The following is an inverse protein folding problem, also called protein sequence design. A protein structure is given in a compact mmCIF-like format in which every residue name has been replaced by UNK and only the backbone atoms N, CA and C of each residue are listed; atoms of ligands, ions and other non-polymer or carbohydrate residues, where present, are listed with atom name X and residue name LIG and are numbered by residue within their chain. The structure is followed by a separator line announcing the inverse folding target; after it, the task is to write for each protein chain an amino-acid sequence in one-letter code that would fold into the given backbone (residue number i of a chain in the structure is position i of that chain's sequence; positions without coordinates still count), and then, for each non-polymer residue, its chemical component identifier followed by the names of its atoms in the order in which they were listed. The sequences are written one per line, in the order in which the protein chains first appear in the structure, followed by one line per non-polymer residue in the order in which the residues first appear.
data_IF_216201102336
#
_entry.id   IF_216201102336
#
_cell.length_a   1.000
_cell.length_b   1.000
_cell.length_c   1.000
_cell.angle_alpha   90.00
_cell.angle_beta   90.00
_cell.angle_gamma   90.00
#
_symmetry.space_group_name_H-M   'P 1'
#
loop_
_entity.id
_entity.type
_entity.pdbx_description
1 polymer ?
#
# COMPACT_ATOMS: atom_id res chain seq x y z
N UNK A 1 -48.38 22.20 18.66
CA UNK A 1 -47.38 22.13 17.22
C UNK A 1 -46.05 22.45 17.16
N UNK A 2 -45.55 22.97 18.55
CA UNK A 2 -44.24 23.05 19.09
C UNK A 2 -43.18 21.94 19.19
N UNK A 3 -44.10 21.07 20.09
CA UNK A 3 -43.49 20.03 20.43
C UNK A 3 -42.66 19.28 19.76
N UNK A 4 -43.46 18.40 18.69
CA UNK A 4 -43.47 18.03 17.34
C UNK A 4 -42.45 18.54 16.26
N UNK A 5 -41.71 19.75 16.63
CA UNK A 5 -40.92 20.46 15.52
C UNK A 5 -39.60 20.24 16.59
N UNK A 6 -39.18 20.00 17.91
CA UNK A 6 -38.53 19.68 18.54
C UNK A 6 -38.09 18.41 18.72
N UNK A 7 -38.56 17.29 18.75
CA UNK A 7 -38.30 15.65 18.60
C UNK A 7 -38.18 15.53 16.90
N UNK A 8 -38.46 16.59 15.98
CA UNK A 8 -37.77 16.27 14.84
C UNK A 8 -36.39 16.55 14.25
N UNK A 9 -35.73 17.60 15.14
CA UNK A 9 -34.61 17.94 15.23
C UNK A 9 -33.63 17.63 15.74
N UNK A 10 -33.87 17.32 17.09
CA UNK A 10 -32.89 16.28 18.02
C UNK A 10 -33.28 14.94 17.56
N UNK A 11 -33.59 14.65 16.45
CA UNK A 11 -34.01 13.08 15.90
C UNK A 11 -32.86 13.32 14.85
N UNK A 12 -32.77 14.64 13.71
CA UNK A 12 -32.08 14.75 12.78
C UNK A 12 -30.63 14.82 13.13
N UNK A 13 -30.32 15.96 14.35
CA UNK A 13 -29.07 16.05 14.91
C UNK A 13 -28.24 14.83 15.46
N UNK A 14 -29.13 13.99 15.81
CA UNK A 14 -28.62 12.56 16.65
C UNK A 14 -28.22 12.06 15.47
N UNK A 15 -29.06 11.60 14.19
CA UNK A 15 -29.07 11.15 13.52
C UNK A 15 -27.66 11.33 12.45
N UNK A 16 -27.53 12.69 12.35
CA UNK A 16 -26.20 13.16 12.00
C UNK A 16 -24.66 13.33 12.82
N UNK A 17 -25.17 12.94 14.17
CA UNK A 17 -23.81 12.84 14.85
C UNK A 17 -23.61 11.46 15.11
N UNK A 18 -24.67 10.33 15.04
CA UNK A 18 -24.27 9.12 14.54
C UNK A 18 -23.54 8.97 13.33
N UNK A 19 -23.63 9.48 12.13
CA UNK A 19 -23.56 9.21 10.90
C UNK A 19 -21.70 9.60 10.53
N UNK A 20 -21.49 10.51 12.21
CA UNK A 20 -20.16 11.18 11.87
C UNK A 20 -19.48 9.99 13.13
N UNK A 21 -20.23 9.56 13.87
CA UNK A 21 -19.60 8.94 14.90
C UNK A 21 -19.42 7.79 13.96
N UNK A 22 -19.88 7.08 13.35
CA UNK A 22 -19.71 5.59 12.73
C UNK A 22 -18.84 5.38 12.18
N UNK A 23 -17.94 6.34 11.45
CA UNK A 23 -17.19 5.92 10.62
C UNK A 23 -15.59 6.74 11.16
N UNK A 24 -14.88 5.79 12.15
CA UNK A 24 -13.77 5.71 12.06
C UNK A 24 -13.21 3.84 12.01
N UNK A 25 -13.13 3.85 10.61
CA UNK A 25 -12.83 2.32 10.05
C UNK A 25 -11.34 2.06 10.33
N UNK A 26 -10.41 3.14 10.62
CA UNK A 26 -9.42 2.94 10.78
C UNK A 26 -9.20 2.54 12.63
N UNK A 27 -9.64 3.35 13.14
CA UNK A 27 -9.86 2.77 14.51
C UNK A 27 -10.39 1.37 15.38
N UNK A 28 -11.78 1.04 14.03
CA UNK A 28 -12.27 -0.26 14.37
C UNK A 28 -11.04 -1.05 13.77
N UNK A 29 -10.32 -1.01 12.04
CA UNK A 29 -10.04 -2.40 11.78
C UNK A 29 -8.44 -1.57 11.52
N UNK A 30 -7.32 -1.34 12.19
CA UNK A 30 -6.09 -0.36 12.15
C UNK A 30 -5.19 -1.54 11.28
N UNK A 31 -5.28 -2.64 11.58
CA UNK A 31 -4.85 -4.25 10.77
C UNK A 31 -5.18 -4.11 8.95
N UNK A 32 -6.45 -3.42 9.09
CA UNK A 32 -6.90 -3.66 7.36
C UNK A 32 -6.85 -2.42 6.74
N UNK A 33 -6.49 -1.53 6.93
CA UNK A 33 -6.56 -0.27 6.57
C UNK A 33 -4.91 0.57 6.38
N UNK A 34 -4.35 0.84 5.43
CA UNK A 34 -3.62 1.27 4.81
C UNK A 34 -3.07 2.62 4.46
N UNK A 35 -2.32 3.47 4.91
CA UNK A 35 -2.47 4.51 4.39
C UNK A 35 -1.63 4.66 2.67
N UNK A 36 -2.04 4.82 2.12
CA UNK A 36 -2.12 4.96 0.46
C UNK A 36 -0.97 5.78 0.04
N UNK A 37 0.15 5.81 -0.69
CA UNK A 37 1.13 6.45 -1.39
C UNK A 37 1.97 7.64 -0.24
N UNK A 38 2.79 6.64 0.51
CA UNK A 38 3.00 7.22 1.74
C UNK A 38 4.73 7.38 1.52
N UNK A 39 4.70 8.08 0.53
CA UNK A 39 6.15 8.65 -0.45
C UNK A 39 6.91 9.34 0.66
N UNK A 40 6.58 9.46 1.91
CA UNK A 40 7.52 10.54 2.73
C UNK A 40 7.35 10.18 3.60
N UNK A 41 8.87 10.36 4.82
CA UNK A 41 8.80 10.45 5.60
C UNK A 41 7.70 11.24 6.88
N UNK A 42 8.01 12.94 6.37
CA UNK A 42 6.77 13.77 6.74
C UNK A 42 5.28 13.03 6.82
N UNK A 43 4.97 12.58 5.65
CA UNK A 43 3.78 11.81 5.39
C UNK A 43 3.36 10.38 6.28
N UNK A 44 4.43 9.69 6.79
CA UNK A 44 4.51 8.55 7.49
C UNK A 44 4.27 9.19 9.18
N UNK A 45 5.21 10.55 9.27
CA UNK A 45 5.12 11.09 10.86
C UNK A 45 3.85 11.47 11.28
N UNK A 46 3.28 12.77 10.10
CA UNK A 46 1.59 13.16 10.51
C UNK A 46 0.26 12.48 10.30
N UNK A 47 0.91 10.96 9.98
CA UNK A 47 -0.17 10.07 10.00
C UNK A 47 -0.09 8.72 11.09
N UNK A 48 1.29 8.60 11.78
CA UNK A 48 1.42 7.45 12.17
C UNK A 48 0.67 6.97 13.62
N UNK A 49 -0.20 8.16 14.49
CA UNK A 49 -1.21 8.37 15.50
C UNK A 49 -2.55 7.49 14.81
N UNK A 50 -2.74 7.76 13.50
CA UNK A 50 -4.00 6.86 12.68
C UNK A 50 -3.56 5.95 11.97
N UNK A 51 -2.72 5.53 11.39
CA UNK A 51 -2.29 4.46 10.56
C UNK A 51 -1.09 3.65 10.89
N UNK A 52 -1.23 2.37 10.95
CA UNK A 52 -0.31 2.10 11.52
C UNK A 52 1.20 0.51 9.90
N UNK A 53 -0.52 0.63 9.14
CA UNK A 53 -0.01 0.11 8.01
C UNK A 53 0.01 1.04 6.73
N UNK A 54 1.30 1.18 6.13
CA UNK A 54 1.69 2.06 4.96
C UNK A 54 2.02 1.40 3.73
N UNK A 55 1.41 1.86 2.80
CA UNK A 55 1.55 1.63 1.14
C UNK A 55 2.85 2.75 0.91
N UNK A 56 3.80 2.37 0.04
CA UNK A 56 4.95 2.79 -0.05
C UNK A 56 5.69 2.82 -1.54
N UNK A 57 5.31 3.68 -3.35
CA UNK A 57 5.68 3.48 -4.24
C UNK A 57 7.55 3.09 -3.90
N UNK A 58 7.79 2.39 -4.77
CA UNK A 58 9.38 2.02 -4.92
C UNK A 58 10.69 1.78 -6.09
N UNK A 59 10.78 2.52 -6.48
CA UNK A 59 11.95 2.22 -7.78
C UNK A 59 13.00 1.43 -7.11
N UNK A 60 13.55 0.63 -8.20
CA UNK A 60 14.80 0.02 -7.33
C UNK A 60 15.81 -0.31 -8.44
N UNK A 61 17.05 0.98 -7.79
CA UNK A 61 17.87 1.42 -8.39
C UNK A 61 19.66 0.59 -8.91
N UNK A 62 20.26 0.97 -10.22
CA UNK A 62 21.42 0.35 -10.23
C UNK A 62 22.31 0.20 -9.01
N UNK A 63 22.49 0.83 -8.07
CA UNK A 63 23.22 0.83 -6.59
C UNK A 63 22.39 -0.06 -6.18
N UNK A 64 21.43 -0.95 -6.08
CA UNK A 64 21.16 -2.01 -4.52
C UNK A 64 19.73 -1.34 -4.15
N UNK A 65 19.15 0.12 -4.70
CA UNK A 65 18.99 0.95 -3.50
C UNK A 65 17.29 0.84 -3.77
N UNK A 66 16.46 0.50 -2.92
CA UNK A 66 14.96 0.98 -2.92
C UNK A 66 14.64 2.12 -2.62
N UNK A 67 14.50 3.15 -3.77
CA UNK A 67 14.21 4.35 -3.96
C UNK A 67 12.72 4.71 -3.89
N UNK A 68 12.19 5.48 -2.58
CA UNK A 68 10.79 6.06 -2.67
C UNK A 68 10.49 7.16 -3.65
N UNK A 69 9.39 6.41 -4.90
CA UNK A 69 9.19 7.18 -5.81
C UNK A 69 8.39 6.42 -6.46
N UNK A 70 7.08 7.87 -7.10
CA UNK A 70 6.13 6.68 -8.11
C UNK A 70 6.78 6.71 -9.30
N UNK A 71 7.46 7.52 -9.79
CA UNK A 71 8.03 7.18 -11.39
C UNK A 71 9.20 6.73 -11.79
N UNK A 72 9.55 5.91 -12.33
CA UNK A 72 10.89 5.62 -12.23
C UNK A 72 12.33 6.49 -12.96
N UNK A 73 11.89 7.45 -13.30
CA UNK A 73 12.88 8.33 -13.82
C UNK A 73 12.95 9.50 -12.44
N UNK A 74 12.31 9.35 -11.87
CA UNK A 74 12.72 10.50 -10.74
C UNK A 74 12.86 10.07 -9.61
N UNK A 75 14.13 10.94 -8.97
CA UNK A 75 14.54 10.13 -7.51
C UNK A 75 14.13 11.45 -6.35
N UNK A 76 13.89 11.30 -5.63
CA UNK A 76 13.93 12.30 -4.24
C UNK A 76 15.24 12.29 -3.26
N UNK A 77 15.79 11.08 -3.43
CA UNK A 77 17.06 10.60 -2.26
C UNK A 77 16.25 10.29 -1.12
N UNK A 78 15.11 9.25 -1.29
CA UNK A 78 14.59 9.03 0.22
C UNK A 78 14.64 6.99 -0.10
N UNK A 79 15.67 6.18 0.09
CA UNK A 79 15.84 5.38 0.35
C UNK A 79 14.37 4.81 1.09
N UNK A 80 14.07 3.41 1.03
CA UNK A 80 12.74 2.57 2.23
C UNK A 80 12.95 2.23 3.49
N UNK A 81 14.82 2.36 3.64
CA UNK A 81 15.54 2.11 5.04
C UNK A 81 14.91 2.73 6.08
N UNK A 82 14.64 4.11 6.28
CA UNK A 82 13.60 5.06 7.32
C UNK A 82 12.45 4.14 7.42
N UNK A 83 11.69 3.85 6.33
CA UNK A 83 10.57 2.92 6.74
C UNK A 83 11.07 1.45 7.59
N UNK A 84 11.77 0.89 7.31
CA UNK A 84 12.15 -0.47 7.52
C UNK A 84 12.11 -0.14 9.45
N UNK A 85 12.98 1.08 9.43
CA UNK A 85 13.31 1.20 11.13
C UNK A 85 12.14 1.98 11.71
N UNK A 86 11.58 2.55 11.02
CA UNK A 86 10.10 2.96 11.61
C UNK A 86 9.16 1.61 11.97
N UNK A 87 8.91 0.67 11.11
CA UNK A 87 8.47 -0.40 11.74
C UNK A 87 8.87 -1.24 12.25
N UNK A 88 10.18 -1.21 12.51
CA UNK A 88 10.96 -2.30 13.41
C UNK A 88 10.50 -1.28 14.64
N UNK A 89 10.52 -0.08 15.01
CA UNK A 89 9.95 0.16 16.74
C UNK A 89 9.04 0.52 17.22
N UNK A 90 7.91 0.91 16.09
CA UNK A 90 6.80 1.29 16.14
C UNK A 90 5.69 -0.08 15.65
N UNK A 91 6.26 -1.07 15.28
CA UNK A 91 5.37 -2.41 14.65
C UNK A 91 4.11 -1.35 13.17
N UNK A 92 3.64 -2.56 13.16
CA UNK A 92 3.06 -2.07 11.93
C UNK A 92 3.20 -2.84 10.40
N UNK A 93 3.29 -2.55 9.26
CA UNK A 93 3.35 -3.50 7.58
C UNK A 93 3.72 -2.21 6.80
N UNK A 94 4.43 -2.73 5.77
CA UNK A 94 4.57 -2.13 4.55
C UNK A 94 3.99 -3.17 3.16
N UNK A 95 3.45 -2.01 2.61
CA UNK A 95 3.23 -2.55 1.21
C UNK A 95 3.62 -1.11 0.24
N UNK A 96 4.66 -2.46 -0.69
CA UNK A 96 6.11 -2.45 -1.18
C UNK A 96 5.29 -2.88 -2.88
N UNK A 97 5.21 -1.33 -3.30
CA UNK A 97 4.82 -1.20 -5.00
C UNK A 97 5.40 -0.79 -5.65
N UNK A 98 6.23 -2.19 -6.45
CA UNK A 98 7.67 -2.12 -6.90
C UNK A 98 7.52 -1.68 -8.27
N UNK A 99 7.91 -0.46 -8.53
CA UNK A 99 7.29 0.13 -10.10
C UNK A 99 8.19 -0.73 -11.52
N UNK A 100 9.05 -0.82 -11.09
CA UNK A 100 10.01 -1.66 -12.12
C UNK A 100 10.59 -2.89 -11.83
N UNK A 101 9.81 -4.05 -11.39
CA UNK A 101 10.01 -5.29 -11.33
C UNK A 101 9.96 -5.68 -12.13
N UNK A 102 11.17 -7.21 -12.71
CA UNK A 102 10.87 -7.71 -13.53
C UNK A 102 12.16 -8.66 -13.47
N UNK A 103 12.45 -9.70 -14.79
CA UNK A 103 13.04 -10.92 -14.61
C UNK A 103 14.79 -10.95 -14.50
N UNK A 104 14.89 -9.71 -14.70
CA UNK A 104 16.36 -9.36 -14.87
C UNK A 104 16.73 -9.01 -13.59
N UNK A 105 16.02 -8.39 -12.73
CA UNK A 105 16.00 -7.23 -11.98
C UNK A 105 15.86 -7.88 -10.09
N UNK A 106 15.07 -8.95 -10.42
CA UNK A 106 14.50 -9.74 -9.59
C UNK A 106 15.38 -10.29 -8.30
N UNK A 107 16.23 -11.12 -9.07
CA UNK A 107 17.39 -11.86 -8.01
C UNK A 107 17.81 -10.68 -7.09
N UNK A 108 18.38 -9.73 -7.49
CA UNK A 108 18.99 -8.10 -6.84
C UNK A 108 17.85 -7.73 -5.68
N UNK A 109 16.78 -7.28 -6.19
CA UNK A 109 15.72 -7.15 -5.29
C UNK A 109 15.63 -8.41 -4.07
N UNK A 110 15.48 -9.22 -4.50
CA UNK A 110 15.24 -10.39 -3.25
C UNK A 110 16.62 -10.00 -2.26
N UNK A 111 17.69 -10.60 -2.55
CA UNK A 111 18.92 -10.67 -1.89
C UNK A 111 19.06 -8.74 -0.78
N UNK A 112 18.45 -7.85 -1.93
CA UNK A 112 18.42 -6.19 -0.96
C UNK A 112 17.59 -6.32 0.05
N UNK A 113 16.34 -6.88 0.00
CA UNK A 113 14.73 -7.32 0.68
C UNK A 113 15.48 -8.06 1.94
N UNK A 114 16.05 -9.38 2.03
CA UNK A 114 16.37 -10.31 2.62
C UNK A 114 17.64 -9.38 3.62
N UNK A 115 18.61 -8.63 2.94
CA UNK A 115 19.29 -7.73 3.49
C UNK A 115 18.41 -7.04 4.57
N UNK A 116 17.44 -5.97 3.85
CA UNK A 116 16.87 -5.19 4.90
C UNK A 116 16.24 -5.81 6.00
N UNK A 117 14.90 -7.08 5.49
CA UNK A 117 14.65 -7.67 6.61
C UNK A 117 15.13 -8.23 7.51
N UNK A 118 16.29 -9.34 7.48
CA UNK A 118 17.56 -9.20 8.56
C UNK A 118 18.24 -8.07 9.43
N UNK A 119 18.27 -6.79 9.04
CA UNK A 119 19.13 -5.91 9.84
C UNK A 119 18.19 -5.32 10.34
N UNK A 120 16.64 -5.00 9.80
CA UNK A 120 15.65 -4.21 11.02
C UNK A 120 15.18 -5.69 11.56
N UNK A 121 15.07 -6.57 11.82
CA UNK A 121 14.58 -7.91 12.59
C UNK A 121 13.01 -7.87 11.89
N UNK A 122 12.66 -8.18 10.77
CA UNK A 122 11.59 -7.87 10.33
C UNK A 122 10.71 -8.85 9.60
N UNK A 123 9.86 -9.79 10.12
CA UNK A 123 9.08 -10.86 9.71
C UNK A 123 8.40 -10.44 8.23
N UNK A 124 9.14 -11.16 7.12
CA UNK A 124 8.44 -11.25 5.95
C UNK A 124 6.72 -11.43 6.05
N UNK A 125 5.81 -11.83 6.95
CA UNK A 125 4.84 -11.43 6.59
C UNK A 125 4.38 -10.25 7.06
N UNK A 126 4.95 -9.19 7.36
CA UNK A 126 4.65 -8.03 7.37
C UNK A 126 4.80 -7.00 6.33
N UNK A 127 5.62 -7.44 5.13
CA UNK A 127 5.64 -7.17 4.25
C UNK A 127 4.98 -7.58 3.02
N UNK A 128 3.84 -7.19 2.17
CA UNK A 128 3.17 -6.90 0.90
C UNK A 128 4.31 -6.70 -0.31
N UNK A 129 4.50 -7.37 -0.73
CA UNK A 129 5.30 -6.74 -2.60
C UNK A 129 4.45 -6.82 -3.79
N UNK A 130 4.01 -5.78 -3.84
CA UNK A 130 3.53 -5.14 -5.64
C UNK A 130 4.04 -5.21 -6.50
N UNK A 131 3.70 -5.56 -8.01
CA UNK A 131 3.98 -5.37 -8.95
C UNK A 131 3.29 -5.94 -9.64
N UNK A 132 3.31 -5.30 -11.26
CA UNK A 132 2.62 -5.40 -12.44
C UNK A 132 3.03 -7.17 -13.46
N UNK A 133 4.83 -7.54 -12.63
CA UNK A 133 5.03 -8.51 -13.15
C UNK A 133 5.12 -9.31 -12.55
N UNK A 134 3.92 -10.32 -12.83
CA UNK A 134 3.54 -11.89 -12.41
C UNK A 134 4.52 -13.21 -12.36
N UNK A 135 5.18 -12.84 -13.10
CA UNK A 135 6.01 -13.91 -13.40
C UNK A 135 7.42 -13.76 -12.39
N UNK A 136 8.19 -12.07 -11.97
CA UNK A 136 8.61 -12.21 -11.05
C UNK A 136 8.40 -12.28 -9.57
N UNK A 137 7.31 -11.69 -9.96
CA UNK A 137 6.36 -11.51 -8.24
C UNK A 137 6.25 -12.95 -7.55
N UNK A 138 6.33 -13.99 -8.52
CA UNK A 138 6.00 -15.38 -8.06
C UNK A 138 7.33 -15.88 -7.54
N UNK A 139 9.12 -15.28 -7.43
CA UNK A 139 9.66 -15.09 -6.83
C UNK A 139 9.85 -14.70 -5.62
N UNK A 140 8.82 -13.86 -5.04
CA UNK A 140 8.72 -13.75 -4.21
C UNK A 140 8.04 -14.29 -3.26
N UNK A 141 7.21 -14.72 -4.00
CA UNK A 141 6.13 -15.91 -3.16
C UNK A 141 6.59 -16.83 -2.43
N UNK A 142 7.86 -17.28 -3.33
CA UNK A 142 8.50 -18.61 -3.21
C UNK A 142 9.15 -18.52 -2.32
N UNK A 143 10.01 -17.23 -1.84
CA UNK A 143 10.67 -17.05 -0.99
C UNK A 143 9.89 -16.43 0.16
N UNK A 144 8.85 -16.44 0.33
CA UNK A 144 7.55 -16.38 1.38
C UNK A 144 6.97 -14.95 1.62
N UNK A 145 7.39 -14.01 1.09
CA UNK A 145 6.40 -13.14 1.12
C UNK A 145 5.53 -12.62 0.35
N UNK A 146 4.38 -12.10 1.33
CA UNK A 146 3.30 -12.25 0.83
C UNK A 146 3.36 -10.92 -0.87
N UNK A 147 2.30 -11.32 -1.22
CA UNK A 147 2.47 -10.58 -3.27
C UNK A 147 0.89 -10.22 -3.23
N UNK A 148 0.79 -9.23 -3.94
CA UNK A 148 -0.02 -8.71 -4.79
C UNK A 148 0.24 -8.14 -6.16
N UNK A 149 -0.62 -8.55 -7.42
CA UNK A 149 -0.43 -8.53 -8.65
C UNK A 149 -1.56 -6.63 -8.82
N UNK A 150 -0.65 -5.96 -9.48
CA UNK A 150 -1.39 -5.14 -9.40
C UNK A 150 -2.00 -4.86 -11.59
N UNK A 151 -3.45 -5.38 -11.23
CA UNK A 151 -3.86 -5.20 -13.08
C UNK A 151 -4.23 -4.30 -12.93
N UNK A 152 -3.85 -3.70 -13.85
CA UNK A 152 -4.13 -2.19 -14.39
C UNK A 152 -5.83 -2.17 -14.83
N UNK A 153 -6.33 -1.28 -14.39
CA UNK A 153 -8.00 -1.10 -14.37
C UNK A 153 -7.99 -0.18 -15.80
N UNK A 154 -8.53 -0.50 -16.62
CA UNK A 154 -9.16 0.11 -17.91
C UNK A 154 -10.71 0.17 -17.50
N UNK A 155 -10.83 1.15 -17.64
CA UNK A 155 -13.00 1.39 -17.52
C UNK A 155 -13.34 0.37 -18.82
N UNK A 156 -13.56 -0.85 -18.22
CA UNK A 156 -14.56 -1.52 -19.34
C UNK A 156 -15.74 -0.71 -20.21
N UNK A 157 -16.38 0.27 -20.24
CA UNK A 157 -17.09 1.17 -21.11
C UNK A 157 -16.05 1.63 -22.00
N UNK A 158 -14.87 1.38 -21.96
CA UNK A 158 -13.81 2.31 -23.11
C UNK A 158 -13.20 0.81 -23.83
N UNK A 159 -13.36 0.30 -23.36
CA UNK A 159 -12.86 -1.20 -24.17
C UNK A 159 -13.79 -1.75 -25.72
N UNK A 160 -13.00 -1.73 -26.82
CA UNK A 160 -14.08 -2.74 -27.62
C UNK A 160 -14.51 -4.50 -27.00
N UNK A 161 -14.99 -4.95 -27.56
CA UNK A 161 -15.70 -6.14 -27.30
C UNK A 161 -14.52 -7.01 -27.25
N UNK A 162 -13.27 -7.30 -28.47
CA UNK A 162 -12.37 -7.76 -28.68
C UNK A 162 -11.22 -7.72 -27.57
N UNK A 163 -11.07 -6.55 -27.08
CA UNK A 163 -9.84 -5.77 -26.36
C UNK A 163 -10.66 -6.82 -24.80
N UNK A 164 -12.05 -6.80 -24.39
CA UNK A 164 -12.51 -7.66 -23.34
C UNK A 164 -12.03 -9.05 -23.21
N UNK A 165 -12.08 -9.16 -24.23
CA UNK A 165 -11.75 -11.00 -24.66
C UNK A 165 -10.78 -11.35 -24.37
N UNK A 166 -9.22 -10.55 -24.62
CA UNK A 166 -8.30 -9.97 -24.30
C UNK A 166 -7.72 -9.94 -23.47
N UNK A 167 -8.29 -9.50 -22.54
CA UNK A 167 -7.91 -8.72 -20.54
C UNK A 167 -8.56 -10.57 -19.93
N UNK A 168 -9.70 -10.64 -20.25
CA UNK A 168 -10.18 -12.46 -20.06
C UNK A 168 -8.96 -13.59 -20.26
N UNK A 169 -8.55 -13.42 -21.00
CA UNK A 169 -8.02 -14.80 -21.34
C UNK A 169 -6.55 -14.44 -21.04
N UNK A 170 -6.12 -13.52 -20.47
CA UNK A 170 -4.46 -13.51 -19.64
C UNK A 170 -4.27 -13.25 -18.08
N UNK A 171 -5.78 -13.47 -17.52
CA UNK A 171 -6.34 -13.63 -16.06
C UNK A 171 -6.57 -15.13 -15.98
#
# INVERSE_FOLDING_TARGET
MRIIRFIGVACVIGLFFWCIVAIDEVGEHPDKIWLHRCNSMEKLYEHSERYSNFEVDIVFRQDSVFDVTHDIDTSFNLSIEPYFGYIQQNGGKLWLDIKNLDLQNVSAMLTQLADLTSRYDIDKERLIIESRNWQALQRFTEEGYYTSLYIGWENPSRLESEEIDSYMDKS
#
